data_IF_339756524802
#
_entry.id   IF_339756524802
#
_cell.length_a   1.000
_cell.length_b   1.000
_cell.length_c   1.000
_cell.angle_alpha   90.00
_cell.angle_beta   90.00
_cell.angle_gamma   90.00
#
_symmetry.space_group_name_H-M   'P 1'
#
loop_
_entity.id
_entity.type
_entity.pdbx_description
1 polymer ?
#
# COMPACT_ATOMS: atom_id res chain seq x y z
N UNK A 1 5.61 17.08 10.81
CA UNK A 1 4.36 15.75 10.89
C UNK A 1 3.73 15.54 12.28
N UNK A 2 4.26 16.72 13.26
CA UNK A 2 3.73 16.74 14.76
C UNK A 2 1.85 16.75 14.71
N UNK A 3 1.46 15.75 15.38
CA UNK A 3 0.29 15.63 15.99
C UNK A 3 -0.53 15.25 14.57
N UNK A 4 0.05 14.78 13.75
CA UNK A 4 -0.54 14.31 12.53
C UNK A 4 -1.22 12.80 12.60
N UNK A 5 -2.02 12.05 12.03
CA UNK A 5 -2.25 10.75 12.03
C UNK A 5 -2.32 10.35 10.73
N UNK A 6 -1.25 9.17 10.70
CA UNK A 6 -0.67 8.79 9.40
C UNK A 6 -0.66 7.35 9.27
N UNK A 7 -1.88 6.31 8.85
CA UNK A 7 -2.41 5.16 7.90
C UNK A 7 -1.39 4.63 6.78
N UNK A 8 -0.37 3.97 7.32
CA UNK A 8 0.37 3.41 6.64
C UNK A 8 -0.06 2.04 6.10
N UNK A 9 0.09 1.48 5.16
CA UNK A 9 -0.21 -0.06 4.82
C UNK A 9 1.26 -0.32 4.03
N UNK A 10 1.80 -1.67 4.15
CA UNK A 10 2.94 -2.22 4.20
C UNK A 10 3.04 -4.11 3.73
N UNK A 11 3.85 -4.37 2.80
CA UNK A 11 4.07 -5.66 2.55
C UNK A 11 2.90 -6.08 1.50
N UNK A 12 2.81 -7.39 0.90
CA UNK A 12 2.09 -8.30 -0.08
C UNK A 12 0.85 -8.65 0.57
N UNK A 13 -0.54 -8.92 -0.01
CA UNK A 13 -1.54 -9.43 0.41
C UNK A 13 -1.31 -10.80 0.19
N UNK A 14 -1.64 -11.93 0.64
CA UNK A 14 -1.53 -13.08 1.10
C UNK A 14 -3.18 -13.84 0.55
N UNK A 15 -3.28 -14.37 -0.29
CA UNK A 15 -4.44 -14.79 -0.65
C UNK A 15 -4.78 -16.29 -1.07
N UNK A 16 -5.32 -16.85 0.03
CA UNK A 16 -5.68 -17.82 0.65
C UNK A 16 -5.71 -18.79 -0.22
N UNK A 17 -5.74 -20.63 -0.74
CA UNK A 17 -6.41 -21.49 -1.46
C UNK A 17 -6.92 -22.49 -0.37
N UNK A 18 -6.33 -22.57 0.33
CA UNK A 18 -6.41 -23.10 1.40
C UNK A 18 -6.49 -22.73 3.30
N UNK A 19 -6.63 -23.33 3.75
CA UNK A 19 -5.84 -23.00 5.54
C UNK A 19 -4.48 -23.28 5.40
N UNK A 20 -3.53 -23.42 4.68
CA UNK A 20 -2.38 -23.62 4.56
C UNK A 20 -1.12 -22.95 3.51
N UNK A 21 -1.99 -22.82 2.60
CA UNK A 21 -0.96 -22.50 1.27
C UNK A 21 -2.09 -20.74 0.83
N UNK A 22 -0.96 -20.69 -0.17
CA UNK A 22 -1.88 -18.81 -0.97
C UNK A 22 -0.52 -18.66 -1.90
N UNK A 23 -1.37 -17.55 -2.24
CA UNK A 23 -0.23 -16.60 -3.44
C UNK A 23 -0.13 -15.44 -2.84
N UNK A 24 0.72 -14.60 -2.85
CA UNK A 24 1.38 -13.08 -2.52
C UNK A 24 2.19 -13.09 -3.37
N UNK A 25 1.96 -11.29 -3.56
CA UNK A 25 2.88 -10.47 -3.92
C UNK A 25 4.49 -10.45 -3.03
N UNK A 26 5.58 -10.58 -4.19
CA UNK A 26 6.86 -10.52 -3.47
C UNK A 26 7.74 -9.53 -2.15
N UNK A 27 6.31 -8.49 -2.27
CA UNK A 27 6.96 -6.99 -1.83
C UNK A 27 7.37 -7.13 -0.11
N UNK A 28 8.25 -7.40 0.53
CA UNK A 28 8.88 -6.95 2.20
C UNK A 28 8.20 -5.49 3.07
N UNK A 29 7.69 -4.77 2.24
CA UNK A 29 7.45 -3.94 2.85
C UNK A 29 8.65 -2.60 3.30
N UNK A 30 9.52 -2.97 2.73
CA UNK A 30 11.36 -2.28 3.19
C UNK A 30 10.66 -0.32 2.68
N UNK A 31 9.78 0.00 1.61
CA UNK A 31 9.59 1.28 1.88
C UNK A 31 8.35 2.05 2.82
N UNK A 32 7.51 0.95 2.98
CA UNK A 32 6.67 1.58 4.28
C UNK A 32 7.30 1.55 5.62
N UNK A 33 7.98 0.59 5.56
CA UNK A 33 8.72 0.88 7.36
C UNK A 33 9.20 1.98 7.47
N UNK A 34 10.54 2.19 6.43
CA UNK A 34 11.18 3.53 5.95
C UNK A 34 10.38 4.80 6.55
N UNK A 35 8.73 4.50 5.46
CA UNK A 35 8.29 6.00 5.90
C UNK A 35 7.48 6.20 7.37
N UNK A 36 7.26 4.68 7.69
CA UNK A 36 6.66 4.52 9.22
C UNK A 36 7.80 5.30 9.93
N UNK A 37 8.72 5.32 9.86
CA UNK A 37 10.22 5.60 10.87
C UNK A 37 10.32 7.17 10.68
N UNK A 38 10.46 7.85 9.61
CA UNK A 38 10.62 8.92 8.89
C UNK A 38 9.48 9.73 9.87
N UNK A 39 8.02 9.36 9.21
CA UNK A 39 6.75 10.18 9.78
C UNK A 39 6.93 10.06 11.26
N UNK A 40 7.13 9.06 12.37
CA UNK A 40 7.43 8.76 13.76
C UNK A 40 8.30 10.12 14.11
N UNK A 41 9.77 9.83 13.36
CA UNK A 41 11.01 10.84 13.75
C UNK A 41 10.30 12.45 13.46
N UNK A 42 9.25 12.24 12.76
CA UNK A 42 8.86 13.80 12.50
C UNK A 42 7.74 14.25 13.35
N UNK A 43 7.44 13.44 14.25
CA UNK A 43 6.46 13.63 15.96
C UNK A 43 4.79 13.13 14.97
N UNK A 44 4.62 12.27 14.22
CA UNK A 44 3.00 12.03 13.45
C UNK A 44 3.04 10.66 14.78
N UNK A 45 1.88 10.30 14.90
CA UNK A 45 0.86 9.19 15.00
C UNK A 45 1.02 8.22 14.13
N UNK A 46 1.83 7.09 13.73
CA UNK A 46 1.17 6.25 13.18
C UNK A 46 0.47 4.90 13.28
N UNK A 47 -0.27 4.59 12.18
CA UNK A 47 -0.68 3.26 12.57
C UNK A 47 -0.48 2.59 10.97
N UNK A 48 -0.24 1.06 11.34
CA UNK A 48 1.08 0.74 10.58
C UNK A 48 0.56 -0.53 10.22
N UNK A 49 -0.60 -0.71 9.20
CA UNK A 49 -1.11 -2.00 8.65
C UNK A 49 -0.07 -2.60 7.82
N UNK A 50 0.05 -4.19 8.15
CA UNK A 50 1.07 -4.60 7.80
C UNK A 50 0.95 -6.58 6.97
N UNK A 51 1.05 -6.62 5.99
CA UNK A 51 1.13 -8.12 5.39
C UNK A 51 2.02 -9.10 6.24
N UNK A 52 2.21 -10.14 6.49
CA UNK A 52 2.56 -11.14 7.13
C UNK A 52 3.82 -11.39 6.66
N UNK A 53 4.72 -11.07 6.03
CA UNK A 53 5.70 -11.14 5.78
C UNK A 53 6.69 -9.34 5.31
N UNK A 54 5.94 -8.82 5.62
CA UNK A 54 6.23 -7.33 5.87
C UNK A 54 7.18 -7.22 6.80
N UNK A 55 8.14 -6.12 6.70
CA UNK A 55 9.32 -5.76 7.66
C UNK A 55 8.30 -4.36 8.52
N UNK A 56 8.56 -4.23 9.48
CA UNK A 56 7.90 -3.78 10.66
C UNK A 56 8.69 -2.15 11.08
N UNK A 57 8.64 -1.33 11.43
CA UNK A 57 9.18 -0.37 12.19
C UNK A 57 9.63 -0.28 13.56
N UNK A 58 10.68 -0.23 13.79
CA UNK A 58 11.16 -0.43 14.95
C UNK A 58 11.02 1.22 15.49
N UNK A 59 9.93 1.35 16.13
CA UNK A 59 9.62 2.05 18.04
C UNK A 59 9.58 1.39 19.05
N UNK A 60 10.56 1.43 19.76
CA UNK A 60 10.66 0.93 21.06
C UNK A 60 9.83 1.22 22.29
N UNK A 61 9.51 2.70 22.51
CA UNK A 61 9.16 3.42 23.27
C UNK A 61 7.74 4.10 22.69
N UNK A 62 7.29 3.83 21.69
CA UNK A 62 6.29 5.32 21.07
C UNK A 62 4.70 4.71 21.79
N UNK A 63 3.82 5.30 22.41
CA UNK A 63 2.38 5.33 22.09
C UNK A 63 1.79 6.08 20.35
N UNK A 64 2.96 5.92 20.13
CA UNK A 64 2.71 7.05 19.08
C UNK A 64 3.20 5.37 17.74
N UNK A 65 3.35 4.41 18.02
CA UNK A 65 3.09 3.18 16.85
C UNK A 65 1.60 2.21 16.84
N UNK A 66 1.11 2.01 16.10
CA UNK A 66 0.31 1.08 16.45
C UNK A 66 0.52 0.32 15.42
N UNK A 67 0.74 -1.19 15.21
CA UNK A 67 0.98 -2.17 14.42
C UNK A 67 -0.22 -2.89 14.41
N UNK A 68 -0.80 -3.58 13.38
CA UNK A 68 -1.89 -4.11 12.82
C UNK A 68 -1.65 -5.17 11.73
N UNK A 69 -2.17 -6.25 11.48
CA UNK A 69 -1.60 -7.46 10.54
C UNK A 69 -3.19 -7.18 9.67
N UNK A 70 -2.58 -7.55 8.32
CA UNK A 70 -3.93 -7.93 7.38
C UNK A 70 -3.18 -8.93 6.64
N UNK A 71 -4.27 -9.58 6.37
CA UNK A 71 -3.58 -10.95 5.30
C UNK A 71 -4.43 -10.88 3.81
N UNK A 72 -5.38 -11.40 3.51
CA UNK A 72 -5.54 -11.09 1.72
C UNK A 72 -6.08 -9.44 1.55
N UNK A 73 -6.23 -9.01 0.17
CA UNK A 73 -6.65 -7.61 -0.34
C UNK A 73 -8.12 -7.14 0.41
N UNK A 74 -8.83 -8.55 0.48
CA UNK A 74 -10.20 -7.87 1.28
C UNK A 74 -10.02 -7.68 2.86
N UNK A 75 -9.56 -8.32 3.75
CA UNK A 75 -9.16 -7.93 5.17
C UNK A 75 -8.36 -6.40 4.98
N UNK A 76 -7.28 -6.17 4.20
CA UNK A 76 -6.59 -4.97 4.08
C UNK A 76 -7.94 -3.75 3.50
N UNK A 77 -8.84 -4.16 2.80
CA UNK A 77 -9.89 -3.19 2.52
C UNK A 77 -10.94 -2.97 3.84
N UNK A 78 -11.34 -3.93 4.27
CA UNK A 78 -12.10 -3.91 5.47
C UNK A 78 -10.98 -3.23 6.88
N UNK A 79 -10.05 -3.43 7.37
CA UNK A 79 -9.48 -2.87 8.04
C UNK A 79 -9.27 -1.79 8.08
N UNK A 80 -8.79 -0.83 6.70
CA UNK A 80 -8.31 0.45 6.09
C UNK A 80 -9.77 1.02 6.31
N UNK A 81 -10.57 0.66 5.60
CA UNK A 81 -12.22 1.35 6.04
C UNK A 81 -12.46 1.28 7.18
N UNK A 82 -12.34 0.45 8.22
CA UNK A 82 -13.07 0.75 9.61
C UNK A 82 -12.25 1.42 10.18
N UNK A 83 -10.83 1.65 9.63
CA UNK A 83 -9.72 2.66 10.66
C UNK A 83 -10.26 3.88 10.00
N UNK A 84 -10.38 4.24 8.26
CA UNK A 84 -10.53 5.55 8.23
C UNK A 84 -12.15 6.35 8.56
N UNK A 85 -12.81 5.40 8.93
CA UNK A 85 -14.20 5.83 8.89
C UNK A 85 -14.62 6.05 10.51
N UNK A 86 -13.65 5.32 11.60
CA UNK A 86 -13.84 5.34 13.35
C UNK A 86 -12.60 6.44 13.61
N UNK A 87 -11.64 6.61 12.97
CA UNK A 87 -10.49 7.44 13.45
C UNK A 87 -10.15 8.12 13.03
N UNK A 88 -9.67 9.44 13.54
CA UNK A 88 -9.29 10.55 12.98
C UNK A 88 -7.90 10.12 11.99
N UNK A 89 -8.06 10.26 10.81
CA UNK A 89 -7.05 9.79 9.59
C UNK A 89 -6.64 11.42 8.90
N UNK A 90 -5.69 12.23 9.02
CA UNK A 90 -5.00 13.00 8.21
C UNK A 90 -4.23 12.43 6.84
N UNK A 91 -3.65 11.67 6.61
CA UNK A 91 -3.07 10.82 5.34
C UNK A 91 -3.08 9.10 5.63
N UNK A 92 -3.24 9.04 4.23
CA UNK A 92 -3.10 7.18 3.87
C UNK A 92 -1.53 6.91 3.19
N UNK A 93 -0.94 6.23 3.47
CA UNK A 93 0.20 5.79 2.88
C UNK A 93 0.06 5.00 2.64
N UNK A 94 -0.39 4.28 1.12
CA UNK A 94 -0.55 2.80 0.64
C UNK A 94 0.60 2.61 0.01
N UNK A 95 1.44 1.73 0.47
CA UNK A 95 2.71 1.33 -0.04
C UNK A 95 2.38 -0.50 -0.31
N UNK A 96 1.25 -0.94 0.26
CA UNK A 96 0.91 -2.46 0.16
C UNK A 96 1.13 -3.05 -0.90
N UNK A 97 1.28 -3.82 -1.31
CA UNK A 97 1.08 -4.66 -2.41
C UNK A 97 -0.51 -5.60 -3.09
N UNK A 98 -1.67 -4.74 -2.88
CA UNK A 98 -2.59 -5.39 -3.13
C UNK A 98 -3.02 -6.43 -4.31
N UNK A 99 -3.67 -7.37 -4.16
CA UNK A 99 -3.41 -8.86 -4.81
C UNK A 99 -4.61 -8.10 -6.09
N UNK A 100 -3.92 -8.46 -7.74
CA UNK A 100 -4.84 -8.33 -8.64
C UNK A 100 -6.30 -9.03 -8.78
N UNK A 101 -5.81 -10.30 -8.64
CA UNK A 101 -6.62 -11.73 -8.26
C UNK A 101 -6.84 -11.96 -7.19
N UNK A 102 -8.01 -12.77 -6.72
CA UNK A 102 -8.72 -13.74 -5.56
C UNK A 102 -8.93 -14.68 -5.79
N UNK A 103 -9.42 -15.50 -5.22
CA UNK A 103 -9.73 -17.35 -5.74
C UNK A 103 -11.43 -16.80 -5.36
N UNK A 104 -11.92 -17.65 -6.77
CA UNK A 104 -13.19 -17.43 -6.72
C UNK A 104 -13.74 -18.89 -6.48
N UNK A 105 -13.33 -19.61 -7.17
CA UNK A 105 -13.23 -21.64 -7.00
C UNK A 105 -12.03 -22.34 -7.21
N UNK A 106 -12.46 -23.34 -6.73
CA UNK A 106 -11.02 -24.45 -7.22
C UNK A 106 -11.88 -25.67 -7.23
N UNK A 107 -11.27 -26.25 -8.35
CA UNK A 107 -11.88 -27.93 -9.27
C UNK A 107 -10.47 -28.36 -8.78
N UNK A 108 -11.27 -30.02 -8.80
CA UNK A 108 -10.57 -31.17 -8.89
C UNK A 108 -10.12 -31.33 -10.25
N UNK A 109 -9.16 -32.67 -10.62
CA UNK A 109 -9.38 -33.00 -12.13
C UNK A 109 -10.64 -33.29 -12.50
N UNK A 110 -11.72 -34.16 -12.15
CA UNK A 110 -12.84 -34.46 -12.66
C UNK A 110 -13.74 -33.07 -12.78
N UNK A 111 -13.26 -31.55 -12.43
CA UNK A 111 -14.26 -30.91 -12.60
C UNK A 111 -15.23 -30.56 -11.25
N UNK A 112 -14.89 -31.23 -10.32
CA UNK A 112 -15.81 -31.09 -9.22
C UNK A 112 -15.22 -30.33 -7.88
N UNK A 113 -16.16 -29.14 -7.42
CA UNK A 113 -15.82 -28.25 -6.41
C UNK A 113 -14.92 -28.95 -5.32
N UNK A 114 -13.82 -28.40 -4.70
CA UNK A 114 -13.10 -28.07 -3.69
C UNK A 114 -13.24 -27.39 -3.09
N UNK A 115 -13.81 -27.83 -1.52
CA UNK A 115 -14.00 -26.46 -0.28
C UNK A 115 -12.40 -25.68 -0.06
N UNK A 116 -12.57 -24.15 0.04
CA UNK A 116 -11.50 -24.17 0.64
C UNK A 116 -11.04 -24.08 1.94
N UNK A 117 -11.81 -25.13 2.91
CA UNK A 117 -11.78 -25.30 4.14
C UNK A 117 -10.89 -26.22 4.40
N UNK A 118 -9.87 -26.44 5.25
CA UNK A 118 -8.91 -27.63 5.74
C UNK A 118 -7.92 -27.63 5.12
N UNK A 119 -7.13 -28.50 4.65
CA UNK A 119 -5.88 -28.49 3.43
C UNK A 119 -5.84 -29.41 2.63
N UNK A 120 -6.15 -29.07 1.29
CA UNK A 120 -5.99 -29.51 0.58
C UNK A 120 -4.97 -30.93 -0.25
N UNK A 121 -5.52 -32.44 -0.49
CA UNK A 121 -3.85 -33.12 -0.50
C UNK A 121 -2.91 -33.11 -1.54
N UNK A 122 -1.99 -33.19 -1.36
CA UNK A 122 -0.59 -33.08 -1.96
C UNK A 122 -1.13 -34.16 -3.49
N UNK A 123 -2.08 -35.28 -3.53
CA UNK A 123 -2.10 -35.73 -4.57
C UNK A 123 -2.78 -35.60 -5.86
N UNK A 124 -3.79 -34.31 -5.05
CA UNK A 124 -4.82 -34.14 -6.22
C UNK A 124 -4.87 -32.21 -6.28
N UNK A 125 -3.88 -32.10 -7.18
CA UNK A 125 -3.87 -30.64 -7.71
C UNK A 125 -4.58 -30.14 -8.08
N UNK A 126 -5.19 -28.65 -7.19
CA UNK A 126 -6.56 -27.83 -8.07
C UNK A 126 -6.64 -27.61 -9.02
N UNK A 127 -7.16 -26.87 -9.84
CA UNK A 127 -7.38 -26.11 -10.78
C UNK A 127 -8.02 -24.63 -10.18
N UNK A 128 -7.39 -24.06 -9.72
CA UNK A 128 -7.82 -22.26 -9.47
C UNK A 128 -8.41 -21.32 -10.04
N UNK A 129 -9.42 -21.00 -10.13
CA UNK A 129 -9.94 -20.22 -10.72
C UNK A 129 -10.09 -18.52 -9.97
N UNK A 130 -9.69 -18.01 -10.74
CA UNK A 130 -9.76 -16.32 -10.49
C UNK A 130 -10.56 -15.55 -11.05
N UNK A 131 -11.50 -14.38 -10.06
CA UNK A 131 -11.63 -13.37 -10.26
C UNK A 131 -11.23 -12.22 -9.88
N UNK A 132 -11.10 -10.77 -10.46
CA UNK A 132 -10.39 -9.60 -9.56
C UNK A 132 -11.17 -8.94 -8.57
N UNK A 133 -9.69 -8.74 -7.99
CA UNK A 133 -9.83 -8.11 -6.49
C UNK A 133 -10.23 -6.51 -6.55
N UNK A 134 -10.90 -6.16 -5.33
CA UNK A 134 -10.76 -4.78 -5.08
C UNK A 134 -10.16 -4.46 -5.64
N UNK A 135 -10.35 -2.97 -6.12
CA UNK A 135 -9.28 -1.88 -6.45
C UNK A 135 -9.48 -0.52 -4.88
N UNK A 136 -8.65 -0.91 -4.03
CA UNK A 136 -8.59 -0.44 -2.81
C UNK A 136 -7.84 1.25 -2.64
N UNK A 137 -6.59 1.29 -3.62
CA UNK A 137 -6.40 2.71 -3.47
C UNK A 137 -7.34 3.46 -4.16
N UNK A 138 -8.49 3.24 -5.08
CA UNK A 138 -9.79 4.09 -5.76
C UNK A 138 -10.52 4.25 -4.44
N UNK A 139 -10.97 3.38 -3.51
CA UNK A 139 -12.08 3.44 -2.48
C UNK A 139 -11.48 4.47 -1.67
N UNK A 140 -10.23 5.00 -1.09
CA UNK A 140 -9.98 5.53 0.13
C UNK A 140 -10.47 6.82 0.07
N UNK A 141 -10.62 7.81 -1.06
CA UNK A 141 -11.10 8.97 -0.91
C UNK A 141 -12.52 9.10 -0.86
N UNK A 142 -13.15 7.84 -1.54
CA UNK A 142 -14.46 7.79 -0.98
C UNK A 142 -15.17 7.48 0.24
N UNK A 143 -14.22 6.73 1.22
CA UNK A 143 -14.71 6.53 2.40
C UNK A 143 -14.26 7.82 3.06
N UNK A 144 -13.13 8.89 2.89
CA UNK A 144 -12.48 10.25 3.19
C UNK A 144 -12.02 11.18 2.42
N UNK A 145 -13.09 11.81 1.59
CA UNK A 145 -12.26 12.92 0.86
C UNK A 145 -11.55 13.45 0.78
N UNK A 146 -11.52 13.72 2.58
CA UNK A 146 -10.15 15.04 2.82
C UNK A 146 -9.04 14.60 3.12
N UNK A 147 -8.65 13.59 3.55
CA UNK A 147 -7.47 13.04 3.70
C UNK A 147 -6.51 13.12 2.61
N UNK A 148 -5.00 13.09 3.01
CA UNK A 148 -4.16 13.11 2.16
C UNK A 148 -3.59 11.69 1.23
N UNK A 149 -3.75 11.59 -0.14
CA UNK A 149 -3.37 10.18 -0.37
C UNK A 149 -2.27 10.04 -0.69
N UNK A 150 -1.35 9.25 -0.48
CA UNK A 150 -0.01 8.77 -1.24
C UNK A 150 -0.21 7.04 -1.65
N UNK A 151 -0.19 7.23 -3.26
CA UNK A 151 -0.29 5.58 -3.78
C UNK A 151 1.01 5.56 -4.24
N UNK A 152 1.40 3.92 -4.91
CA UNK A 152 2.22 3.55 -5.25
C UNK A 152 1.39 3.09 -6.92
N UNK A 153 2.71 3.12 -7.92
CA UNK A 153 2.55 2.42 -9.07
C UNK A 153 3.83 1.59 -9.26
N UNK A 154 3.98 0.62 -9.11
CA UNK A 154 4.75 -0.49 -9.74
C UNK A 154 4.58 -0.81 -11.14
N UNK A 155 5.77 -0.96 -12.04
CA UNK A 155 5.66 -1.81 -13.31
C UNK A 155 6.66 -2.59 -13.92
N UNK A 156 6.85 -3.40 -14.36
CA UNK A 156 7.59 -3.92 -14.98
C UNK A 156 8.04 -3.74 -16.63
N UNK A 157 9.47 -4.29 -17.20
CA UNK A 157 9.91 -3.78 -18.39
C UNK A 157 9.35 -3.05 -19.07
N UNK A 158 9.16 -1.65 -18.77
CA UNK A 158 8.74 -0.45 -19.33
C UNK A 158 9.76 0.62 -19.33
N UNK A 159 9.73 1.82 -20.18
CA UNK A 159 10.50 2.98 -19.82
C UNK A 159 10.06 3.61 -18.95
N UNK A 160 10.71 5.15 -18.73
CA UNK A 160 10.68 5.82 -17.69
C UNK A 160 9.45 6.67 -17.81
N UNK A 161 9.08 7.14 -19.32
CA UNK A 161 7.92 7.55 -19.90
C UNK A 161 6.76 7.33 -19.46
N UNK A 162 6.76 5.80 -19.77
CA UNK A 162 5.42 4.81 -19.85
C UNK A 162 5.14 4.74 -18.17
N UNK A 163 6.90 4.67 -17.66
CA UNK A 163 5.75 4.59 -15.83
C UNK A 163 5.23 5.61 -15.24
N UNK A 164 5.62 6.93 -15.84
CA UNK A 164 5.14 7.67 -15.26
C UNK A 164 3.30 8.32 -15.97
N UNK A 165 3.87 8.48 -17.57
CA UNK A 165 2.07 8.08 -17.67
C UNK A 165 1.29 7.54 -17.16
N UNK A 166 1.69 6.15 -16.74
CA UNK A 166 0.72 5.28 -15.96
C UNK A 166 0.63 5.46 -14.66
N UNK A 167 1.83 5.75 -13.95
CA UNK A 167 1.64 6.60 -12.24
C UNK A 167 0.64 7.93 -12.34
N UNK A 168 0.57 8.78 -13.77
CA UNK A 168 -0.32 9.95 -13.77
C UNK A 168 -1.84 9.42 -13.78
N UNK A 169 -1.69 8.83 -14.28
CA UNK A 169 -3.60 8.37 -15.11
C UNK A 169 -3.93 7.46 -13.53
N UNK A 170 -3.00 6.49 -12.75
CA UNK A 170 -3.17 6.10 -11.63
C UNK A 170 -3.78 7.09 -10.34
N UNK A 171 -2.83 8.37 -10.44
CA UNK A 171 -2.75 9.37 -9.37
C UNK A 171 -4.09 9.91 -9.60
N UNK A 172 -4.48 10.29 -10.77
CA UNK A 172 -6.06 10.49 -11.46
C UNK A 172 -7.37 10.02 -10.70
N UNK A 173 -6.91 8.78 -10.84
CA UNK A 173 -8.33 7.84 -10.81
C UNK A 173 -8.19 7.52 -9.38
N UNK A 174 -7.48 7.49 -8.60
CA UNK A 174 -8.05 7.73 -7.03
C UNK A 174 -7.67 9.04 -6.58
N UNK A 175 -7.60 10.08 -7.22
CA UNK A 175 -7.70 11.42 -6.66
C UNK A 175 -6.29 11.53 -5.54
N UNK A 176 -5.44 10.71 -5.68
CA UNK A 176 -3.90 10.54 -4.71
C UNK A 176 -3.59 11.41 -4.63
N UNK A 177 -3.18 12.95 -3.74
CA UNK A 177 -2.32 13.79 -3.49
C UNK A 177 -1.08 13.97 -3.98
N UNK A 178 -0.54 12.47 -3.77
CA UNK A 178 1.16 12.25 -4.09
C UNK A 178 1.03 10.52 -4.93
N UNK A 179 1.91 10.46 -5.86
CA UNK A 179 2.01 8.84 -6.63
C UNK A 179 3.30 8.80 -6.80
N UNK A 180 3.83 7.63 -6.31
CA UNK A 180 5.06 7.09 -6.40
C UNK A 180 5.12 5.88 -7.42
N UNK A 181 5.83 6.52 -8.60
CA UNK A 181 6.23 5.49 -9.54
C UNK A 181 7.44 4.89 -9.47
N UNK A 182 7.57 3.31 -9.73
CA UNK A 182 9.13 2.51 -9.26
C UNK A 182 8.68 1.34 -10.46
N UNK A 183 9.97 0.32 -10.53
CA UNK A 183 9.93 -0.78 -11.54
C UNK A 183 9.97 -1.69 -10.48
N UNK A 184 9.81 -3.24 -10.86
CA UNK A 184 10.48 -4.39 -10.51
C UNK A 184 11.39 -4.37 -9.55
N UNK A 185 12.15 -3.63 -10.26
CA UNK A 185 13.97 -3.58 -9.99
C UNK A 185 13.89 -3.31 -7.78
N UNK A 186 12.70 -2.49 -7.72
CA UNK A 186 13.02 -1.45 -6.34
C UNK A 186 12.39 -3.28 -5.21
N UNK A 187 11.35 -4.19 -5.92
CA UNK A 187 11.59 -5.25 -5.20
C UNK A 187 13.16 -6.16 -4.55
N UNK A 188 14.03 -6.00 -4.76
CA UNK A 188 15.19 -7.14 -4.77
C UNK A 188 16.04 -6.03 -4.55
N UNK A 189 16.33 -4.50 -5.12
CA UNK A 189 17.64 -3.76 -4.51
C UNK A 189 17.18 -2.78 -3.60
N UNK A 190 17.97 -2.26 -2.83
CA UNK A 190 17.68 -1.19 -2.07
C UNK A 190 18.11 0.72 -3.10
N UNK A 191 18.91 0.25 -3.83
CA UNK A 191 19.10 1.85 -4.77
C UNK A 191 18.43 1.73 -6.07
N UNK A 192 16.97 1.24 -5.93
CA UNK A 192 16.04 1.59 -7.04
C UNK A 192 15.56 2.82 -7.31
N UNK A 193 15.65 3.49 -8.14
CA UNK A 193 15.03 4.89 -8.99
C UNK A 193 13.34 4.59 -8.73
N UNK A 194 12.98 5.84 -7.73
CA UNK A 194 11.73 6.29 -7.73
C UNK A 194 11.23 7.07 -8.24
N UNK A 195 10.50 7.92 -8.69
CA UNK A 195 9.89 8.89 -9.13
C UNK A 195 8.38 9.86 -8.52
N UNK A 196 8.63 10.49 -7.64
CA UNK A 196 7.57 11.13 -7.22
C UNK A 196 6.77 12.14 -7.94
N UNK A 197 5.24 12.12 -7.89
CA UNK A 197 4.85 12.70 -8.73
C UNK A 197 3.68 13.29 -7.81
N UNK A 198 3.36 14.79 -7.98
CA UNK A 198 2.12 15.80 -7.16
C UNK A 198 1.26 16.38 -8.73
N UNK A 199 0.15 16.68 -7.79
CA UNK A 199 -1.06 16.99 -8.23
C UNK A 199 -0.45 17.99 -9.68
N UNK A 200 0.72 19.00 -9.30
CA UNK A 200 1.02 19.98 -10.33
C UNK A 200 1.85 19.41 -11.32
N UNK A 201 1.67 17.90 -11.23
CA UNK A 201 2.55 17.30 -12.30
C UNK A 201 4.04 17.62 -12.25
N UNK A 202 4.72 18.25 -11.00
CA UNK A 202 5.90 17.79 -10.80
C UNK A 202 6.63 16.38 -10.93
N UNK A 203 7.76 16.41 -10.78
CA UNK A 203 8.47 15.20 -11.08
C UNK A 203 9.42 15.61 -9.95
N UNK A 204 9.79 14.78 -8.77
CA UNK A 204 11.07 14.22 -7.75
C UNK A 204 11.94 12.85 -8.05
N UNK A 205 12.89 12.94 -8.64
CA UNK A 205 13.45 11.36 -8.63
C UNK A 205 14.27 11.48 -7.48
N UNK A 206 14.22 10.20 -6.68
CA UNK A 206 14.60 10.04 -5.60
C UNK A 206 16.01 8.60 -6.14
N UNK A 207 16.62 8.43 -5.55
CA UNK A 207 17.79 7.22 -6.21
C UNK A 207 17.38 6.02 -5.00
N UNK A 208 16.89 6.12 -3.83
CA UNK A 208 16.94 5.10 -3.26
C UNK A 208 15.51 5.16 -2.47
N UNK A 209 15.37 4.11 -2.11
CA UNK A 209 14.61 4.05 -0.53
C UNK A 209 14.23 5.24 0.57
N UNK A 210 15.22 5.22 0.81
CA UNK A 210 15.69 6.06 2.10
C UNK A 210 15.18 7.47 2.01
N UNK A 211 15.81 8.28 0.73
CA UNK A 211 15.49 9.07 -0.06
C UNK A 211 13.80 9.89 -0.65
N UNK A 212 13.49 8.63 -0.81
CA UNK A 212 11.97 8.08 -1.11
C UNK A 212 11.67 8.94 0.16
N UNK A 213 11.59 7.88 1.38
CA UNK A 213 10.56 8.34 2.75
C UNK A 213 10.93 9.72 2.78
N UNK A 214 12.04 10.07 2.96
CA UNK A 214 12.00 11.54 3.34
C UNK A 214 11.50 12.39 2.24
N UNK A 215 11.50 12.17 1.62
CA UNK A 215 10.90 13.17 0.15
C UNK A 215 9.10 13.15 0.43
N UNK A 216 8.66 11.64 0.74
CA UNK A 216 7.05 11.79 0.72
C UNK A 216 6.82 12.77 1.83
N UNK A 217 7.31 12.17 2.98
CA UNK A 217 7.05 12.57 4.51
C UNK A 217 7.42 14.35 4.32
N UNK A 218 8.54 14.76 3.59
CA UNK A 218 8.73 16.32 3.16
C UNK A 218 7.40 16.90 2.47
N UNK A 219 6.82 16.37 1.34
CA UNK A 219 5.90 16.44 0.40
C UNK A 219 4.74 17.07 1.01
N UNK A 220 4.13 15.46 2.21
CA UNK A 220 3.23 15.67 2.96
C UNK A 220 2.84 16.50 3.73
N UNK A 221 4.76 17.48 5.15
CA UNK A 221 4.30 18.44 5.62
C UNK A 221 4.37 19.90 4.80
N UNK A 222 4.38 19.44 3.06
CA UNK A 222 4.48 20.98 2.85
C UNK A 222 2.42 21.65 2.16
N UNK A 223 1.98 20.41 2.10
CA UNK A 223 0.78 20.07 1.77
C UNK A 223 0.12 20.08 2.89
N UNK A 224 0.38 19.53 4.37
CA UNK A 224 -0.31 20.17 5.44
C UNK A 224 -0.69 22.12 5.89
N UNK A 225 0.77 22.19 5.74
CA UNK A 225 0.71 23.72 5.86
C UNK A 225 -0.29 24.48 4.73
N UNK A 226 -0.17 24.18 3.33
CA UNK A 226 -0.66 25.08 2.47
C UNK A 226 -2.31 24.59 2.63
N UNK A 227 -2.89 23.50 3.51
CA UNK A 227 -4.56 23.31 3.91
C UNK A 227 -4.46 25.04 4.78
N UNK A 228 -3.39 24.43 5.97
CA UNK A 228 -4.00 25.36 7.22
C UNK A 228 -4.10 26.89 6.51
N UNK A 229 -3.47 26.94 5.67
CA UNK A 229 -3.42 28.76 5.34
C UNK A 229 -4.46 29.14 4.62
N UNK A 230 -4.93 27.98 3.51
CA UNK A 230 -6.24 27.93 2.76
C UNK A 230 -7.37 28.53 3.98
N UNK A 231 -7.33 27.29 5.36
CA UNK A 231 -8.21 27.52 5.72
C UNK A 231 -8.72 28.95 6.83
N UNK A 232 -7.62 29.38 6.78
CA UNK A 232 -7.23 31.09 7.31
C UNK A 232 -7.70 31.86 6.82
N UNK A 233 -7.98 32.07 5.49
CA UNK A 233 -8.39 32.86 4.74
C UNK A 233 -9.93 33.47 4.41
#
# INVERSE_FOLDING_TARGET
>A
MLGKNILITSGGCIEKWDEVRGHTNLAKGKIGKMIAEEALAEGATVTYLHGYFAERPCDKDSESLKLESFEGIVDLQDKMKAIILSEKIDAVIMTAAGSDWIVDKMLDKEGNLIPQNGKISSDNPPVIHFKKAPKVLKQIKEWNPHLMLVGFKLESNVDKETLIERAKIRMGTSKASLMVANTSDSLHVNSATHYIINQDNDIYQCANKKETANMIIQALNQLFLQETTAVSR
#
